data_IF_587096229146
#
_entry.id   IF_587096229146
#
_cell.length_a   1.000
_cell.length_b   1.000
_cell.length_c   1.000
_cell.angle_alpha   90.00
_cell.angle_beta   90.00
_cell.angle_gamma   90.00
#
_symmetry.space_group_name_H-M   'P 1'
#
loop_
_entity.id
_entity.type
_entity.pdbx_description
1 polymer ?
#
# COMPACT_ATOMS: atom_id res chain seq x y z
N UNK A 1 27.20 -33.63 4.25
CA UNK A 1 27.48 -32.47 5.31
C UNK A 1 26.85 -31.29 4.11
N UNK A 2 25.52 -30.69 4.64
CA UNK A 2 25.31 -29.72 3.58
C UNK A 2 25.59 -28.30 3.57
N UNK A 3 26.77 -27.88 3.15
CA UNK A 3 27.59 -26.70 3.65
C UNK A 3 26.45 -25.66 3.53
N UNK A 4 27.39 -24.92 4.49
CA UNK A 4 26.69 -23.27 4.71
C UNK A 4 26.05 -22.48 3.79
N UNK A 5 26.63 -22.87 2.88
CA UNK A 5 26.44 -21.81 1.28
C UNK A 5 24.93 -21.39 1.50
N UNK A 6 23.87 -22.37 1.62
CA UNK A 6 22.52 -22.18 1.70
C UNK A 6 21.90 -20.71 2.36
N UNK A 7 22.49 -20.53 3.61
CA UNK A 7 22.07 -19.43 4.80
C UNK A 7 22.50 -18.05 3.90
N UNK A 8 23.26 -17.97 3.46
CA UNK A 8 24.24 -16.56 2.76
C UNK A 8 23.19 -15.97 1.36
N UNK A 9 23.05 -16.78 0.56
CA UNK A 9 22.43 -16.35 -0.58
C UNK A 9 21.04 -16.06 -0.04
N UNK A 10 20.44 -16.42 0.74
CA UNK A 10 18.98 -16.28 0.91
C UNK A 10 18.59 -14.64 1.61
N UNK A 11 19.50 -14.28 2.74
CA UNK A 11 19.22 -12.93 3.22
C UNK A 11 20.12 -12.06 2.36
N UNK A 12 20.93 -12.23 0.94
CA UNK A 12 21.36 -10.79 0.29
C UNK A 12 20.04 -10.52 -0.43
N UNK A 13 18.79 -11.74 -0.85
CA UNK A 13 17.74 -11.23 -1.87
C UNK A 13 16.60 -10.88 -0.47
N UNK A 14 16.77 -11.18 0.42
CA UNK A 14 15.69 -10.00 1.46
C UNK A 14 15.93 -8.81 1.24
N UNK A 15 17.89 -8.94 1.54
CA UNK A 15 18.32 -7.47 1.57
C UNK A 15 18.22 -6.68 0.37
N UNK A 16 18.13 -6.85 -0.59
CA UNK A 16 17.69 -6.43 -1.86
C UNK A 16 16.63 -5.67 -2.11
N UNK A 17 15.71 -6.58 -2.27
CA UNK A 17 14.00 -5.97 -1.55
C UNK A 17 13.84 -5.41 -0.98
N UNK A 18 14.10 -5.30 0.07
CA UNK A 18 14.12 -3.99 1.38
C UNK A 18 14.34 -3.00 0.98
N UNK A 19 15.64 -2.56 0.75
CA UNK A 19 16.11 -1.55 -0.13
C UNK A 19 15.46 -0.96 -1.11
N UNK A 20 15.46 -1.89 -2.13
CA UNK A 20 14.23 -1.33 -3.09
C UNK A 20 12.81 -0.89 -3.23
N UNK A 21 12.33 -1.85 -2.08
CA UNK A 21 11.06 -1.15 -1.71
C UNK A 21 10.85 0.12 -0.54
N UNK A 22 12.43 0.44 -0.04
CA UNK A 22 11.86 1.74 0.64
C UNK A 22 12.22 3.19 -0.33
N UNK A 23 13.04 2.90 -1.07
CA UNK A 23 13.10 4.15 -2.22
C UNK A 23 11.52 4.22 -2.71
N UNK A 24 11.42 3.11 -3.00
CA UNK A 24 9.80 3.55 -4.35
C UNK A 24 8.69 3.95 -3.30
N UNK A 25 9.04 3.48 -1.84
CA UNK A 25 7.84 3.44 -0.90
C UNK A 25 8.13 5.12 -0.45
N UNK A 26 8.93 5.99 -0.07
CA UNK A 26 9.19 7.31 -0.40
C UNK A 26 8.92 7.82 -1.57
N UNK A 27 9.08 7.04 -2.70
CA UNK A 27 8.58 8.19 -4.27
C UNK A 27 7.37 7.59 -3.78
N UNK A 28 6.57 7.11 -3.84
CA UNK A 28 4.62 7.16 -3.84
C UNK A 28 4.57 7.51 -2.60
N UNK A 29 4.92 7.60 -1.03
CA UNK A 29 4.56 8.50 -0.68
C UNK A 29 4.76 10.59 -0.91
N UNK A 30 5.99 10.99 -1.53
CA UNK A 30 5.80 12.08 -1.88
C UNK A 30 5.20 12.18 -3.29
N UNK A 31 4.86 11.25 -4.36
CA UNK A 31 4.19 11.18 -5.17
C UNK A 31 2.44 11.34 -4.89
N UNK A 32 2.40 10.57 -3.68
CA UNK A 32 0.75 11.05 -3.13
C UNK A 32 0.51 12.29 -2.76
N UNK A 33 1.65 12.86 -2.07
CA UNK A 33 1.31 14.19 -1.57
C UNK A 33 1.71 15.18 -2.59
N UNK A 34 2.11 14.81 -3.88
CA UNK A 34 2.03 16.00 -4.82
C UNK A 34 1.16 15.78 -5.55
N UNK A 35 0.42 15.00 -6.26
CA UNK A 35 -1.15 13.90 -6.68
C UNK A 35 -2.21 14.99 -5.45
N UNK A 36 -2.24 14.51 -4.84
CA UNK A 36 -3.72 15.17 -3.19
C UNK A 36 -3.59 15.88 -2.97
N UNK A 37 -1.80 16.49 -2.34
CA UNK A 37 -2.12 17.81 -1.53
C UNK A 37 -2.23 17.11 0.10
N UNK A 38 -3.12 16.70 0.30
CA UNK A 38 -3.76 16.36 1.62
C UNK A 38 -4.31 14.91 2.06
N UNK A 39 -4.78 14.49 2.70
CA UNK A 39 -5.30 13.30 3.27
C UNK A 39 -6.80 13.82 2.80
N UNK A 40 -7.66 14.70 2.88
CA UNK A 40 -8.61 15.16 2.96
C UNK A 40 -9.04 15.42 1.33
N UNK A 41 -7.83 15.68 0.72
CA UNK A 41 -8.00 15.89 -0.81
C UNK A 41 -7.65 14.78 -1.62
N UNK A 42 -7.46 13.32 -0.94
CA UNK A 42 -7.12 12.32 -1.22
C UNK A 42 -8.61 11.81 -1.19
N UNK A 43 -9.54 11.72 0.20
CA UNK A 43 -10.92 11.23 0.64
C UNK A 43 -11.55 11.92 -0.04
N UNK A 44 -11.61 12.79 -0.36
CA UNK A 44 -12.58 13.58 -1.75
C UNK A 44 -12.57 13.12 -2.89
N UNK A 45 -11.60 12.51 -3.46
CA UNK A 45 -10.99 11.79 -4.89
C UNK A 45 -11.62 10.18 -4.94
N UNK A 46 -11.69 9.37 -3.47
CA UNK A 46 -12.16 8.02 -3.30
C UNK A 46 -13.87 8.04 -2.90
N UNK A 47 -14.28 7.04 -4.59
CA UNK A 47 -15.42 6.78 -4.55
C UNK A 47 -15.93 5.93 -3.10
N UNK A 48 -16.72 6.51 -2.10
CA UNK A 48 -16.71 6.17 -1.08
C UNK A 48 -18.10 5.13 -0.98
N UNK A 49 -18.85 4.93 -2.09
CA UNK A 49 -19.81 4.47 -2.31
C UNK A 49 -19.55 2.99 -2.71
N UNK A 50 -19.03 2.83 -3.61
CA UNK A 50 -18.04 1.45 -4.31
C UNK A 50 -16.82 0.98 -2.93
N UNK A 51 -16.16 1.94 -2.17
CA UNK A 51 -15.40 1.37 -0.98
C UNK A 51 -16.62 0.62 0.18
N UNK A 52 -17.35 1.46 -0.01
CA UNK A 52 -18.16 0.89 1.44
C UNK A 52 -19.24 -0.64 1.19
N UNK A 53 -19.65 -0.74 -0.49
CA UNK A 53 -19.69 -1.48 -1.15
C UNK A 53 -19.64 -2.86 -1.16
N UNK A 54 -18.11 -2.79 -1.71
CA UNK A 54 -16.81 -3.60 -1.50
C UNK A 54 -16.43 -4.34 -0.15
N UNK A 55 -16.72 -3.21 1.07
CA UNK A 55 -16.41 -3.74 2.59
C UNK A 55 -17.34 -4.57 2.59
N UNK A 56 -18.94 -4.43 2.48
CA UNK A 56 -20.05 -5.20 2.98
C UNK A 56 -19.86 -6.72 2.16
N UNK A 57 -19.39 -6.69 0.90
CA UNK A 57 -19.57 -7.79 0.59
C UNK A 57 -18.13 -8.68 0.78
N UNK A 58 -16.85 -8.31 0.52
CA UNK A 58 -16.09 -8.98 0.95
C UNK A 58 -14.96 -8.41 1.94
N UNK A 59 -15.56 -7.76 2.97
CA UNK A 59 -14.31 -7.36 4.05
C UNK A 59 -13.36 -6.18 4.10
N UNK A 60 -12.69 -5.51 5.22
CA UNK A 60 -11.70 -4.75 5.28
C UNK A 60 -10.50 -4.79 4.20
N UNK A 61 -10.05 -5.91 3.91
CA UNK A 61 -8.74 -6.07 2.88
C UNK A 61 -9.39 -5.79 1.99
N UNK A 62 -10.03 -6.49 1.37
CA UNK A 62 -11.13 -6.17 -0.12
C UNK A 62 -11.65 -4.82 -0.21
N UNK A 63 -11.98 -4.11 0.61
CA UNK A 63 -11.46 -2.63 0.20
C UNK A 63 -10.49 -1.70 0.44
N UNK A 64 -9.50 -1.87 1.15
CA UNK A 64 -8.41 -1.66 1.07
C UNK A 64 -7.68 -1.63 -0.15
N UNK A 65 -7.55 -2.99 -1.02
CA UNK A 65 -7.20 -3.58 -2.27
C UNK A 65 -8.03 -1.97 -3.16
N UNK A 66 -9.43 -2.20 -3.34
CA UNK A 66 -10.22 -1.44 -3.81
C UNK A 66 -9.61 -0.11 -3.75
N UNK A 67 -9.36 0.69 -2.69
CA UNK A 67 -8.74 1.88 -2.59
C UNK A 67 -7.69 2.13 -3.06
N UNK A 68 -6.89 0.77 -3.33
CA UNK A 68 -5.49 1.47 -3.99
C UNK A 68 -4.76 0.67 -5.62
N UNK A 69 -6.20 -0.16 -5.87
CA UNK A 69 -6.59 -0.17 -7.12
C UNK A 69 -7.05 0.95 -7.62
N UNK A 70 -7.90 1.61 -7.27
CA UNK A 70 -7.80 2.87 -7.80
C UNK A 70 -7.23 3.77 -7.84
N UNK A 71 -6.31 4.11 -6.77
CA UNK A 71 -5.85 5.20 -6.18
C UNK A 71 -3.98 4.64 -6.08
N UNK A 72 -3.48 4.11 -6.68
CA UNK A 72 -2.16 3.06 -6.96
C UNK A 72 -0.91 4.29 -5.44
N UNK A 73 -0.90 5.15 -5.76
CA UNK A 73 -0.13 6.11 -5.27
C UNK A 73 -0.05 5.81 -3.89
N UNK A 74 -1.67 5.78 -3.40
CA UNK A 74 -1.85 5.76 -2.31
C UNK A 74 -1.05 4.84 -1.24
N UNK A 75 -0.25 4.97 -0.44
CA UNK A 75 0.43 4.65 0.81
C UNK A 75 -0.69 3.40 1.43
N UNK A 76 -0.16 2.62 1.54
CA UNK A 76 -1.18 1.01 2.43
C UNK A 76 -1.75 1.52 3.76
N UNK A 77 -0.77 2.10 4.33
CA UNK A 77 -1.43 2.91 5.66
C UNK A 77 -2.48 3.80 5.74
N UNK A 78 -2.27 4.54 4.55
CA UNK A 78 -3.27 5.66 3.82
C UNK A 78 -4.90 5.00 3.79
N UNK A 79 -4.51 4.23 2.97
CA UNK A 79 -5.84 3.40 2.24
C UNK A 79 -6.61 2.82 3.52
N UNK A 80 -5.70 1.99 4.47
CA UNK A 80 -5.83 1.53 4.97
C UNK A 80 -6.94 2.34 6.68
N UNK A 81 -6.63 3.45 6.97
CA UNK A 81 -7.21 4.81 7.34
C UNK A 81 -8.36 4.85 6.74
N UNK A 82 -8.11 5.11 5.77
CA UNK A 82 -9.86 5.81 5.07
C UNK A 82 -10.70 4.72 4.89
N UNK A 83 -10.62 3.57 4.89
CA UNK A 83 -11.50 2.35 5.10
C UNK A 83 -11.95 1.74 6.70
N UNK A 84 -10.41 2.50 7.30
CA UNK A 84 -11.30 2.38 9.11
C UNK A 84 -12.03 3.81 9.68
N UNK A 85 -11.71 4.92 8.71
CA UNK A 85 -12.79 5.89 9.35
C UNK A 85 -14.21 6.34 8.49
N UNK A 86 -14.16 4.94 7.49
CA UNK A 86 -15.68 5.06 6.76
C UNK A 86 -16.76 4.09 7.56
#
# INVERSE_FOLDING_TARGET
MIGPLTGTIAFVIVGALAIAGERTTRKRKRAFWDRYGSYEGFSSQVDEDKVRSVRGAHGDIAAVKAVRDDHPLAPLLIAKRYVEEL
#
